data_IF_474205291140
#
_entry.id   IF_474205291140
#
_cell.length_a   1.000
_cell.length_b   1.000
_cell.length_c   1.000
_cell.angle_alpha   90.00
_cell.angle_beta   90.00
_cell.angle_gamma   90.00
#
_symmetry.space_group_name_H-M   'P 1'
#
loop_
_entity.id
_entity.type
_entity.pdbx_description
1 polymer ?
#
# COMPACT_ATOMS: atom_id res chain seq x y z
N UNK A 1 28.33 -24.30 0.65
CA UNK A 1 28.32 -23.05 0.91
C UNK A 1 28.75 -22.67 2.59
N UNK A 2 29.72 -21.72 2.65
CA UNK A 2 30.22 -21.40 3.99
C UNK A 2 29.25 -21.16 4.63
N UNK A 3 28.84 -21.19 6.25
CA UNK A 3 27.59 -21.22 6.79
C UNK A 3 27.18 -20.02 7.31
N UNK A 4 28.08 -19.16 7.69
CA UNK A 4 28.73 -18.22 8.41
C UNK A 4 28.14 -16.41 8.08
N UNK A 5 28.24 -16.45 6.45
CA UNK A 5 28.01 -14.97 5.93
C UNK A 5 26.08 -14.55 6.40
N UNK A 6 25.98 -13.70 6.85
CA UNK A 6 24.92 -12.77 6.94
C UNK A 6 24.25 -13.03 5.78
N UNK A 7 22.47 -13.49 5.51
CA UNK A 7 22.24 -13.33 4.14
C UNK A 7 21.91 -12.30 3.92
N UNK A 8 22.21 -10.73 4.54
CA UNK A 8 22.17 -9.70 3.95
C UNK A 8 23.67 -9.13 3.61
N UNK A 9 24.88 -10.03 3.05
CA UNK A 9 25.79 -9.98 2.66
C UNK A 9 25.87 -10.69 1.46
N UNK A 10 24.56 -11.23 1.17
CA UNK A 10 24.34 -12.31 -0.53
C UNK A 10 23.72 -11.36 -1.30
N UNK A 11 22.57 -10.72 -0.59
CA UNK A 11 21.39 -9.77 -1.71
C UNK A 11 21.12 -8.82 -1.59
N UNK A 12 21.35 -7.47 -2.81
CA UNK A 12 21.31 -6.08 -2.41
C UNK A 12 20.31 -5.78 -1.94
N UNK A 13 18.99 -6.30 -1.35
CA UNK A 13 18.28 -6.13 -1.18
C UNK A 13 17.91 -5.85 0.57
N UNK A 14 16.78 -5.11 0.95
CA UNK A 14 16.74 -4.60 2.56
C UNK A 14 15.23 -5.32 2.79
N UNK A 15 15.50 -5.95 4.21
CA UNK A 15 14.63 -7.20 4.97
C UNK A 15 12.76 -6.01 4.96
N UNK A 16 12.02 -6.43 5.43
CA UNK A 16 10.90 -5.42 6.02
C UNK A 16 11.18 -5.31 7.03
N UNK A 17 12.18 -6.14 8.30
CA UNK A 17 12.36 -5.22 9.49
C UNK A 17 13.01 -4.01 9.22
N UNK A 18 14.12 -3.94 8.20
CA UNK A 18 15.11 -2.84 8.32
C UNK A 18 14.16 -1.83 7.64
N UNK A 19 13.65 -1.94 6.51
CA UNK A 19 12.38 -0.41 5.57
C UNK A 19 11.81 0.01 6.64
N UNK A 20 10.74 -1.14 7.49
CA UNK A 20 9.90 -0.57 8.87
C UNK A 20 10.31 0.16 9.67
N UNK A 21 11.41 -0.29 10.55
CA UNK A 21 12.48 0.16 11.60
C UNK A 21 13.25 1.08 11.21
N UNK A 22 13.99 1.86 9.43
CA UNK A 22 13.52 2.89 9.15
C UNK A 22 12.52 4.40 8.64
N UNK A 23 11.46 3.88 8.80
CA UNK A 23 10.30 4.91 8.51
C UNK A 23 9.80 5.00 9.94
N UNK A 24 9.71 4.28 10.94
CA UNK A 24 9.64 3.81 11.92
C UNK A 24 10.53 5.00 13.15
N UNK A 25 11.61 4.80 12.73
CA UNK A 25 12.60 5.88 13.42
C UNK A 25 12.58 7.89 13.20
N UNK A 26 11.92 8.00 12.20
CA UNK A 26 11.82 9.04 11.49
C UNK A 26 10.95 9.84 11.31
N UNK A 27 9.38 8.69 11.29
CA UNK A 27 7.85 9.30 11.48
C UNK A 27 7.08 9.32 12.97
N UNK A 28 7.66 8.75 13.71
CA UNK A 28 7.06 8.13 15.49
C UNK A 28 7.28 8.82 16.05
N UNK A 29 8.54 8.95 16.13
CA UNK A 29 9.21 9.48 17.93
C UNK A 29 8.17 10.44 18.32
N UNK A 30 7.36 11.14 18.12
CA UNK A 30 6.44 11.98 18.75
C UNK A 30 4.82 11.31 18.88
N UNK A 31 4.93 9.87 18.09
CA UNK A 31 3.20 10.06 17.73
C UNK A 31 2.67 9.11 19.06
N UNK A 32 1.79 9.24 19.56
CA UNK A 32 0.91 7.93 20.03
C UNK A 32 1.10 6.37 20.01
N UNK A 33 1.18 6.36 20.37
CA UNK A 33 1.41 4.51 20.36
C UNK A 33 -0.08 3.76 19.40
N UNK A 34 -0.05 3.35 18.13
CA UNK A 34 -1.38 3.19 17.50
C UNK A 34 -1.77 2.06 18.09
N UNK A 35 -3.39 2.31 18.11
CA UNK A 35 -4.04 0.71 18.42
C UNK A 35 -3.94 -0.11 17.24
N UNK A 36 -3.60 -0.03 16.38
CA UNK A 36 -3.75 -1.19 15.05
C UNK A 36 -2.46 -0.84 14.34
N UNK A 37 -2.33 -2.08 13.98
CA UNK A 37 -0.70 -2.55 12.89
C UNK A 37 -0.90 -2.85 11.75
N UNK A 38 -1.01 -2.41 10.88
CA UNK A 38 -1.31 -3.66 9.68
C UNK A 38 0.76 -3.41 8.59
N UNK A 39 0.35 -4.51 8.55
CA UNK A 39 1.53 -4.58 7.18
C UNK A 39 1.14 -5.41 6.20
N UNK A 40 1.45 -4.58 4.68
CA UNK A 40 0.71 -4.88 3.24
C UNK A 40 1.96 -4.85 2.38
N UNK A 41 2.00 -6.25 1.68
CA UNK A 41 3.14 -6.84 0.97
C UNK A 41 2.48 -7.63 -0.12
N UNK A 42 3.72 -7.50 -1.34
CA UNK A 42 3.38 -8.12 -2.51
C UNK A 42 4.24 -9.77 -2.43
N UNK A 43 5.57 -9.93 -1.81
CA UNK A 43 6.53 -10.61 -2.25
C UNK A 43 6.77 -11.27 -0.53
N UNK A 44 7.54 -12.25 -0.54
CA UNK A 44 7.52 -12.95 0.93
C UNK A 44 9.04 -11.63 1.74
N UNK A 45 9.65 -12.08 2.56
CA UNK A 45 10.35 -10.93 2.96
C UNK A 45 11.86 -11.70 2.37
N UNK A 46 12.95 -11.48 2.57
CA UNK A 46 14.47 -11.95 2.42
C UNK A 46 14.57 -13.05 3.65
N UNK A 47 14.24 -12.06 4.86
CA UNK A 47 14.32 -12.77 5.91
C UNK A 47 13.47 -13.64 6.59
N UNK A 48 13.32 -14.70 6.63
CA UNK A 48 12.38 -15.93 6.49
C UNK A 48 11.96 -16.15 8.19
N UNK A 49 12.86 -15.52 8.82
CA UNK A 49 12.78 -15.99 10.36
C UNK A 49 12.19 -14.67 11.06
N UNK A 50 12.04 -13.33 10.41
CA UNK A 50 11.48 -12.16 11.10
C UNK A 50 10.07 -11.88 10.72
N UNK A 51 9.22 -11.52 11.30
CA UNK A 51 8.24 -11.37 11.59
C UNK A 51 7.87 -9.62 11.76
N UNK A 52 7.74 -8.74 10.73
CA UNK A 52 7.96 -7.54 10.30
C UNK A 52 6.55 -7.12 11.34
N UNK A 53 5.56 -7.76 11.49
CA UNK A 53 4.52 -7.15 12.92
C UNK A 53 4.99 -7.15 14.17
N UNK A 54 5.27 -8.17 14.22
CA UNK A 54 5.90 -8.68 15.83
C UNK A 54 6.92 -7.90 16.28
N UNK A 55 8.14 -7.28 15.04
CA UNK A 55 8.93 -6.11 15.54
C UNK A 55 8.13 -4.89 15.41
N UNK A 56 7.37 -4.42 14.36
CA UNK A 56 6.99 -3.55 14.87
C UNK A 56 6.13 -3.28 15.98
N UNK A 57 5.29 -3.99 16.62
CA UNK A 57 4.44 -3.93 17.95
C UNK A 57 5.59 -3.78 19.03
N UNK A 58 6.84 -4.62 18.92
CA UNK A 58 7.70 -4.10 19.84
C UNK A 58 8.46 -3.02 19.98
N UNK A 59 8.39 -2.40 18.95
CA UNK A 59 9.16 -1.15 17.98
C UNK A 59 7.90 0.23 18.22
N UNK A 60 7.12 -0.29 18.58
CA UNK A 60 6.07 1.29 18.82
C UNK A 60 5.28 1.48 19.80
N UNK A 61 5.12 0.20 20.48
CA UNK A 61 4.36 0.23 21.75
C UNK A 61 5.40 -0.45 22.66
N UNK A 62 4.85 0.41 24.16
CA UNK A 62 5.36 -0.38 25.14
C UNK A 62 4.86 -1.35 25.87
N UNK A 63 5.48 -1.94 26.78
CA UNK A 63 5.21 -3.14 27.36
C UNK A 63 3.57 -3.09 27.99
N UNK A 64 2.98 -2.05 28.20
CA UNK A 64 1.32 -1.85 28.72
C UNK A 64 0.82 -1.91 27.32
N UNK A 65 0.92 -1.97 26.05
CA UNK A 65 0.13 -1.29 24.73
C UNK A 65 0.38 -2.40 24.05
N UNK A 66 -0.80 -3.23 23.63
CA UNK A 66 -1.17 -4.28 22.96
C UNK A 66 -2.03 -4.17 21.54
N UNK A 67 -0.99 -3.26 20.37
CA UNK A 67 -2.12 -2.99 19.17
C UNK A 67 -2.33 -4.22 18.40
N UNK A 68 -3.80 -4.10 17.79
CA UNK A 68 -4.06 -5.91 16.64
C UNK A 68 -2.96 -5.44 15.50
N UNK A 69 -2.82 -6.40 15.49
CA UNK A 69 -1.85 -6.62 14.27
C UNK A 69 -1.94 -7.76 13.40
N UNK A 70 -2.13 -7.48 11.94
CA UNK A 70 -2.48 -8.26 10.67
C UNK A 70 -1.31 -7.97 9.36
N UNK A 71 -1.55 -9.01 8.91
CA UNK A 71 -0.72 -9.02 7.59
C UNK A 71 -1.70 -9.11 6.74
N UNK A 72 -1.65 -8.31 5.61
CA UNK A 72 -1.92 -8.38 3.90
C UNK A 72 -1.22 -8.80 3.16
N UNK A 73 -0.86 -10.18 2.28
CA UNK A 73 -0.39 -10.20 1.58
C UNK A 73 -0.63 -10.82 0.32
N UNK A 74 -0.33 -11.04 -0.82
CA UNK A 74 -0.37 -11.27 -2.04
C UNK A 74 -1.56 -10.86 -3.04
N UNK A 75 -1.72 -9.61 -2.80
CA UNK A 75 -2.56 -8.99 -3.50
C UNK A 75 -1.85 -7.50 -4.46
N UNK A 76 -0.39 -8.00 -4.88
CA UNK A 76 -0.29 -6.51 -5.81
C UNK A 76 -0.33 -5.39 -4.62
N UNK A 77 -0.40 -4.21 -5.64
CA UNK A 77 -0.94 -2.42 -5.00
C UNK A 77 -1.97 -2.38 -4.43
N UNK A 78 -2.87 -3.96 -4.51
CA UNK A 78 -4.35 -3.96 -3.49
C UNK A 78 -4.04 -4.34 -2.18
N UNK A 79 -2.79 -4.79 -1.58
CA UNK A 79 -2.75 -5.03 -0.85
C UNK A 79 -2.79 -4.06 0.28
N UNK A 80 -2.40 -2.97 0.55
CA UNK A 80 -2.78 -2.13 1.30
C UNK A 80 -4.13 -1.57 1.13
N UNK A 81 -4.42 -1.52 0.41
CA UNK A 81 -5.78 -0.79 -0.07
C UNK A 81 -6.71 -1.89 0.91
N UNK A 82 -6.97 -3.21 0.77
CA UNK A 82 -7.38 -4.41 1.47
C UNK A 82 -7.27 -3.93 2.89
N UNK A 83 -6.05 -3.63 3.41
CA UNK A 83 -5.50 -3.68 4.65
C UNK A 83 -6.19 -2.03 5.17
N UNK A 84 -6.86 -1.05 4.82
CA UNK A 84 -7.40 -0.18 4.91
C UNK A 84 -8.77 -0.71 5.24
N UNK A 85 -9.50 -1.62 4.53
CA UNK A 85 -10.65 -1.93 4.07
C UNK A 85 -10.84 -2.74 5.25
N UNK A 86 -10.42 -3.76 5.92
CA UNK A 86 -10.03 -4.32 6.98
C UNK A 86 -10.12 -2.97 8.43
N UNK A 87 -9.20 -2.25 8.50
CA UNK A 87 -8.94 -1.16 9.33
C UNK A 87 -10.44 -0.53 9.55
N UNK A 88 -10.98 -0.01 8.49
CA UNK A 88 -12.17 0.60 8.36
C UNK A 88 -13.21 -0.71 9.04
N UNK A 89 -13.14 -1.82 8.83
CA UNK A 89 -14.13 -2.87 9.54
C UNK A 89 -13.76 -2.69 10.92
N UNK A 90 -12.39 -2.41 11.28
CA UNK A 90 -12.32 -2.66 12.99
C UNK A 90 -13.21 -0.98 13.38
N UNK A 91 -12.79 -0.28 12.69
CA UNK A 91 -13.93 1.12 13.26
C UNK A 91 -14.71 0.97 13.13
N UNK A 92 -15.68 0.27 12.18
CA UNK A 92 -17.32 0.20 11.98
C UNK A 92 -17.83 -0.14 13.32
N UNK A 93 -16.78 -1.32 14.07
CA UNK A 93 -17.28 -2.86 14.26
C UNK A 93 -17.04 -1.70 16.67
N UNK A 94 -16.89 0.03 16.49
CA UNK A 94 -16.63 0.43 17.64
C UNK A 94 -15.05 0.28 18.11
N UNK A 95 -14.46 -0.77 17.79
CA UNK A 95 -13.18 -1.11 17.92
C UNK A 95 -12.24 -0.04 17.21
N UNK A 96 -11.19 0.59 17.58
CA UNK A 96 -9.72 0.72 17.29
C UNK A 96 -9.82 1.62 16.22
N UNK A 97 -9.53 2.81 16.74
CA UNK A 97 -10.21 3.90 15.52
C UNK A 97 -8.84 4.55 14.91
N UNK A 98 -7.93 4.25 15.09
CA UNK A 98 -6.37 4.69 15.12
C UNK A 98 -5.35 3.41 14.57
N UNK A 99 -4.53 3.98 13.86
CA UNK A 99 -3.47 2.61 13.32
C UNK A 99 -2.36 3.19 12.53
N UNK A 100 -1.53 2.25 12.27
CA UNK A 100 -0.37 2.98 11.13
C UNK A 100 -0.77 1.67 9.76
N UNK A 101 -0.99 1.67 8.59
CA UNK A 101 -0.65 0.83 7.26
C UNK A 101 1.30 1.19 7.19
N UNK A 102 1.67 0.27 7.41
CA UNK A 102 3.05 -0.11 6.40
C UNK A 102 2.87 -0.93 5.38
N UNK A 103 3.09 -0.52 4.41
CA UNK A 103 3.24 -1.01 3.14
C UNK A 103 4.58 -1.26 2.49
N UNK A 104 5.09 -2.29 2.28
CA UNK A 104 6.21 -2.59 1.91
C UNK A 104 6.51 -3.71 0.94
N UNK A 105 7.71 -3.09 0.33
CA UNK A 105 8.27 -3.66 -1.19
C UNK A 105 9.76 -4.34 -1.23
N UNK A 106 10.29 -4.99 -1.80
CA UNK A 106 11.35 -5.86 -1.61
C UNK A 106 11.74 -6.41 -3.23
N UNK A 107 13.04 -6.09 -3.30
CA UNK A 107 13.82 -7.18 -4.84
C UNK A 107 13.50 -8.34 -4.03
N UNK A 108 13.19 -9.23 -4.41
CA UNK A 108 13.26 -10.14 -3.62
C UNK A 108 14.16 -11.16 -5.22
N UNK A 109 14.67 -12.07 -4.94
CA UNK A 109 14.84 -13.51 -6.03
C UNK A 109 13.54 -14.17 -6.22
N UNK A 110 12.55 -13.73 -5.84
CA UNK A 110 11.63 -14.18 -6.23
C UNK A 110 10.71 -14.39 -7.52
N UNK A 111 10.78 -15.13 -8.59
CA UNK A 111 10.24 -15.56 -9.96
C UNK A 111 9.51 -16.53 -9.68
N UNK A 112 8.21 -15.56 -10.37
CA UNK A 112 7.09 -16.45 -10.70
C UNK A 112 7.20 -16.41 -12.80
N UNK A 113 7.68 -18.28 -12.87
CA UNK A 113 7.38 -18.64 -14.07
C UNK A 113 5.93 -17.91 -15.29
N UNK A 114 6.95 -16.85 -16.24
CA UNK A 114 5.95 -16.45 -17.20
C UNK A 114 5.66 -15.05 -16.89
N UNK A 115 5.93 -14.53 -15.54
CA UNK A 115 5.60 -12.99 -15.19
C UNK A 115 6.72 -12.27 -16.10
N UNK A 116 5.93 -10.89 -16.22
CA UNK A 116 7.06 -9.83 -16.64
C UNK A 116 8.08 -9.35 -15.51
N UNK A 117 8.90 -9.18 -15.52
CA UNK A 117 9.90 -8.77 -14.24
C UNK A 117 9.50 -6.99 -14.11
N UNK A 118 8.67 -6.24 -13.67
CA UNK A 118 8.89 -4.81 -13.18
C UNK A 118 9.85 -4.38 -12.40
N UNK A 119 10.47 -3.14 -12.78
CA UNK A 119 11.54 -3.05 -12.12
C UNK A 119 11.49 -2.72 -10.69
N UNK A 120 12.06 -3.90 -9.72
CA UNK A 120 11.72 -3.85 -8.35
C UNK A 120 11.82 -2.80 -7.62
N UNK A 121 11.52 -1.97 -6.77
CA UNK A 121 12.80 -1.53 -6.04
C UNK A 121 12.45 -1.49 -4.60
N UNK A 122 13.40 -1.71 -4.05
CA UNK A 122 12.63 -1.57 -2.21
C UNK A 122 12.64 -0.31 -1.65
N UNK A 123 11.32 -0.01 -1.13
CA UNK A 123 10.48 0.76 -0.49
C UNK A 123 9.66 0.44 0.70
N UNK A 124 9.19 1.43 1.17
CA UNK A 124 8.35 1.14 2.35
C UNK A 124 7.36 2.45 1.82
N UNK A 125 6.29 2.74 2.95
CA UNK A 125 5.16 3.84 2.86
C UNK A 125 4.57 3.63 4.80
N UNK A 126 4.48 4.36 5.07
CA UNK A 126 3.83 4.60 6.49
C UNK A 126 2.43 5.52 6.16
N UNK A 127 0.77 4.88 6.11
CA UNK A 127 -0.36 5.53 5.99
C UNK A 127 -0.57 5.57 7.99
N UNK A 128 -1.03 6.84 8.55
CA UNK A 128 -1.67 6.95 9.65
C UNK A 128 -3.33 6.99 9.53
N UNK A 129 -4.50 6.38 9.81
CA UNK A 129 -5.46 6.43 9.65
C UNK A 129 -5.74 6.80 11.48
N UNK A 130 -7.31 7.35 11.14
CA UNK A 130 -8.15 7.39 12.27
C UNK A 130 -7.49 8.64 13.17
N UNK A 131 -7.35 10.09 12.70
CA UNK A 131 -6.90 10.56 12.60
C UNK A 131 -8.36 11.82 12.56
N UNK A 132 -8.53 12.92 13.11
CA UNK A 132 -9.03 14.00 13.14
C UNK A 132 -9.86 15.08 11.98
N UNK A 133 -8.24 14.36 10.81
CA UNK A 133 -7.59 15.62 9.83
C UNK A 133 -7.55 14.70 8.81
N UNK A 134 -7.83 14.64 7.40
CA UNK A 134 -7.40 13.99 6.45
C UNK A 134 -8.33 13.19 6.15
N UNK A 135 -8.21 12.68 4.57
CA UNK A 135 -9.46 12.31 3.37
C UNK A 135 -9.84 11.07 4.60
N UNK A 136 -11.34 10.80 4.32
CA UNK A 136 -12.30 9.56 4.94
C UNK A 136 -12.22 8.54 3.51
N UNK A 137 -11.72 7.22 3.92
CA UNK A 137 -11.74 5.98 3.25
C UNK A 137 -13.22 5.71 2.72
N UNK A 138 -14.22 6.11 1.90
CA UNK A 138 -15.25 5.82 1.75
C UNK A 138 -15.57 4.67 1.16
N UNK A 139 -14.75 3.93 0.13
CA UNK A 139 -15.44 2.91 -0.53
C UNK A 139 -14.12 1.98 -0.65
N UNK A 140 -14.34 0.49 -0.99
CA UNK A 140 -13.04 -0.46 -1.63
C UNK A 140 -13.91 -1.02 -2.42
N UNK A 141 -13.27 -1.61 -3.83
CA UNK A 141 -13.75 -2.33 -4.92
C UNK A 141 -13.08 -2.84 -5.43
N UNK A 142 -12.75 -4.46 -5.54
CA UNK A 142 -11.98 -5.12 -6.39
C UNK A 142 -12.76 -5.76 -7.56
N UNK A 143 -12.64 -5.45 -8.60
CA UNK A 143 -13.02 -6.04 -10.42
C UNK A 143 -12.58 -6.84 -11.01
N UNK A 144 -12.59 -8.29 -11.40
CA UNK A 144 -11.72 -9.01 -12.21
C UNK A 144 -12.11 -8.21 -13.78
N UNK A 145 -10.65 -8.43 -14.03
CA UNK A 145 -10.78 -7.87 -15.56
C UNK A 145 -9.50 -7.48 -16.37
N UNK A 146 -9.75 -8.25 -17.56
CA UNK A 146 -8.69 -7.98 -18.60
C UNK A 146 -8.41 -6.92 -19.12
N UNK A 147 -9.05 -5.74 -18.66
CA UNK A 147 -8.47 -4.52 -19.45
C UNK A 147 -9.14 -3.57 -18.13
N UNK A 148 -7.69 -3.48 -17.52
CA UNK A 148 -7.87 -2.62 -15.86
C UNK A 148 -7.91 -1.21 -16.65
N UNK A 149 -7.51 -0.35 -17.89
CA UNK A 149 -7.81 0.95 -18.09
C UNK A 149 -9.45 1.39 -18.21
N UNK A 150 -9.93 0.11 -19.05
CA UNK A 150 -11.58 0.37 -19.48
C UNK A 150 -12.13 0.40 -17.98
N UNK A 151 -11.45 -0.74 -17.15
CA UNK A 151 -12.36 -0.71 -16.11
C UNK A 151 -12.17 0.43 -15.06
N UNK A 152 -11.34 1.03 -14.96
CA UNK A 152 -10.63 2.28 -14.05
C UNK A 152 -11.73 3.31 -14.97
N UNK A 153 -11.60 3.63 -15.81
CA UNK A 153 -12.71 4.40 -16.60
C UNK A 153 -14.19 4.37 -16.30
N UNK A 154 -14.15 3.00 -16.21
CA UNK A 154 -16.23 2.97 -15.89
C UNK A 154 -16.29 3.09 -14.55
N UNK A 155 -14.93 2.96 -13.62
CA UNK A 155 -15.42 3.61 -12.13
C UNK A 155 -15.40 5.16 -11.95
N UNK A 156 -14.41 5.75 -12.57
CA UNK A 156 -14.35 7.21 -12.81
C UNK A 156 -15.89 7.37 -13.43
N UNK A 157 -16.54 6.69 -14.32
CA UNK A 157 -17.58 7.75 -14.89
C UNK A 157 -19.03 7.37 -13.98
N UNK A 158 -18.78 6.11 -13.23
CA UNK A 158 -19.84 5.94 -12.13
C UNK A 158 -19.76 6.95 -10.58
N UNK A 159 -18.93 7.45 -10.51
CA UNK A 159 -18.93 8.53 -9.47
C UNK A 159 -18.53 9.94 -10.29
N UNK A 160 -19.15 11.16 -10.47
CA UNK A 160 -18.73 12.07 -10.92
C UNK A 160 -18.06 13.23 -10.11
N UNK A 161 -18.10 12.47 -9.03
CA UNK A 161 -17.12 13.54 -7.45
C UNK A 161 -15.59 13.19 -7.56
N UNK A 162 -15.57 12.16 -8.33
CA UNK A 162 -14.17 11.63 -8.76
C UNK A 162 -13.45 13.00 -9.45
N UNK A 163 -12.74 13.88 -8.79
CA UNK A 163 -11.70 15.23 -9.13
C UNK A 163 -10.19 14.49 -9.43
N UNK A 164 -9.77 13.77 -8.91
CA UNK A 164 -8.54 13.34 -9.36
C UNK A 164 -8.37 11.75 -8.82
N UNK A 165 -6.78 11.30 -9.81
CA UNK A 165 -6.77 9.82 -10.16
C UNK A 165 -5.53 9.57 -9.41
N UNK A 166 -5.26 8.65 -8.49
CA UNK A 166 -3.60 8.20 -8.26
C UNK A 166 -4.02 6.74 -8.39
N UNK A 167 -2.64 6.18 -9.40
CA UNK A 167 -2.37 4.63 -10.15
C UNK A 167 -0.83 4.46 -9.60
N UNK A 168 -1.18 3.05 -9.32
CA UNK A 168 0.38 2.49 -9.36
C UNK A 168 0.83 2.13 -10.52
N UNK A 169 2.04 2.09 -10.39
CA UNK A 169 2.75 1.83 -12.08
C UNK A 169 2.54 0.23 -12.72
N UNK A 170 2.10 -0.41 -11.73
CA UNK A 170 1.49 -1.66 -12.84
C UNK A 170 0.54 -1.36 -13.44
N UNK A 171 -0.72 -1.09 -13.02
CA UNK A 171 -2.08 -0.20 -13.25
C UNK A 171 -1.41 0.81 -14.51
N UNK A 172 -0.66 1.97 -14.46
CA UNK A 172 -0.35 2.57 -14.98
C UNK A 172 0.50 1.40 -16.69
N UNK A 173 1.50 1.15 -16.05
CA UNK A 173 1.88 0.41 -17.49
C UNK A 173 1.15 -0.32 -18.46
N UNK A 174 -0.26 -0.24 -18.08
CA UNK A 174 -1.60 -0.90 -19.38
C UNK A 174 -1.80 0.02 -20.27
N UNK A 175 -1.54 1.39 -19.78
CA UNK A 175 -1.96 2.85 -21.02
C UNK A 175 -0.89 3.15 -21.88
N UNK A 176 -1.45 3.28 -22.93
CA UNK A 176 -0.21 3.76 -23.76
C UNK A 176 -0.28 5.43 -23.27
N UNK A 177 -0.98 6.02 -23.20
CA UNK A 177 -0.91 7.57 -22.74
C UNK A 177 -1.85 7.55 -21.47
N UNK A 178 -1.04 8.30 -20.69
CA UNK A 178 -1.78 9.31 -19.06
C UNK A 178 -3.24 9.22 -19.39
N UNK A 179 -3.19 9.94 -20.24
CA UNK A 179 -4.58 10.87 -20.58
C UNK A 179 -5.81 9.52 -20.66
N UNK A 180 -5.57 8.56 -20.94
CA UNK A 180 -6.43 6.89 -21.08
C UNK A 180 -6.63 6.94 -19.46
N UNK A 181 -5.88 6.81 -18.74
CA UNK A 181 -6.83 6.10 -17.17
C UNK A 181 -7.14 7.80 -16.43
N UNK A 182 -7.17 8.52 -16.89
CA UNK A 182 -8.09 10.07 -16.27
C UNK A 182 -8.61 10.84 -17.01
N UNK A 183 -9.30 10.64 -18.06
CA UNK A 183 -9.35 11.69 -18.95
C UNK A 183 -10.36 13.00 -18.48
N UNK A 184 -9.29 14.30 -18.92
CA UNK A 184 -9.95 15.40 -18.51
C UNK A 184 -9.65 15.83 -16.46
N UNK A 185 -8.94 15.10 -15.83
CA UNK A 185 -8.45 15.25 -14.55
C UNK A 185 -7.37 15.17 -14.23
N UNK A 186 -6.88 15.48 -12.77
CA UNK A 186 -5.65 15.26 -12.82
C UNK A 186 -5.49 13.25 -11.98
N UNK A 187 -3.98 13.14 -12.95
CA UNK A 187 -3.47 12.08 -12.98
C UNK A 187 -2.37 11.93 -12.11
N UNK A 188 -2.45 11.03 -10.81
CA UNK A 188 -0.46 11.25 -10.33
C UNK A 188 -0.25 9.54 -10.30
N UNK A 189 0.77 9.26 -10.85
CA UNK A 189 1.13 8.21 -10.76
C UNK A 189 2.74 7.24 -10.18
N UNK A 190 2.39 6.98 -9.31
CA UNK A 190 3.77 6.12 -8.35
C UNK A 190 4.80 5.73 -9.12
N UNK A 191 6.12 5.47 -8.61
CA UNK A 191 7.27 5.13 -9.23
C UNK A 191 7.06 3.34 -9.22
N UNK A 192 7.82 2.75 -9.88
CA UNK A 192 8.08 1.39 -9.78
C UNK A 192 8.00 1.01 -8.36
N UNK A 193 7.20 -0.19 -8.26
CA UNK A 193 7.02 -0.43 -6.56
C UNK A 193 5.53 -1.33 -7.01
N UNK A 194 5.35 -2.27 -6.23
CA UNK A 194 4.34 -3.47 -6.45
C UNK A 194 2.81 -2.99 -5.19
N UNK A 195 3.82 -3.03 -3.94
CA UNK A 195 2.51 -2.43 -2.97
C UNK A 195 2.80 -1.16 -2.43
N UNK A 196 3.86 -0.72 -2.94
CA UNK A 196 4.36 0.94 -2.29
C UNK A 196 4.04 1.88 -3.36
N UNK A 197 4.19 1.81 -4.71
CA UNK A 197 3.94 2.35 -6.04
C UNK A 197 2.62 3.43 -5.73
N UNK A 198 1.54 3.17 -5.54
CA UNK A 198 0.32 4.09 -5.11
C UNK A 198 0.55 4.98 -4.04
N UNK A 199 1.04 4.33 -2.82
CA UNK A 199 1.44 5.54 -2.01
C UNK A 199 2.68 6.14 -2.06
N UNK A 200 3.33 6.08 -2.95
CA UNK A 200 4.02 7.45 -3.40
C UNK A 200 4.02 7.80 -4.31
N UNK A 201 2.37 7.93 -5.16
CA UNK A 201 1.48 8.69 -5.54
C UNK A 201 1.05 9.45 -4.64
N UNK A 202 0.07 8.77 -3.84
CA UNK A 202 -0.14 9.71 -2.94
C UNK A 202 0.83 10.42 -2.50
N UNK A 203 1.89 10.27 -1.59
CA UNK A 203 2.81 10.77 -0.86
C UNK A 203 3.23 11.97 -1.75
N UNK A 204 3.25 11.81 -2.92
CA UNK A 204 3.68 12.97 -4.13
C UNK A 204 2.59 14.07 -4.06
N UNK A 205 1.80 14.50 -4.07
CA UNK A 205 0.40 15.17 -3.36
C UNK A 205 -0.89 14.19 -2.54
N UNK A 206 -0.93 14.85 -1.49
CA UNK A 206 -1.49 14.38 -0.63
C UNK A 206 -3.11 15.15 -1.15
N UNK A 207 -4.49 14.24 -1.27
CA UNK A 207 -5.82 14.60 -1.29
C UNK A 207 -6.21 15.49 -0.36
N UNK A 208 -5.70 16.65 -0.73
CA UNK A 208 -6.38 18.14 0.34
C UNK A 208 -7.72 18.58 -0.05
N UNK A 209 -8.14 18.31 -1.07
CA UNK A 209 -9.98 18.62 -1.31
C UNK A 209 -10.35 17.66 -2.28
N UNK A 210 -11.66 17.05 -2.44
CA UNK A 210 -12.53 16.95 -3.19
C UNK A 210 -12.30 14.71 -2.83
N UNK A 211 -13.10 14.46 -3.99
CA UNK A 211 -13.34 13.19 -3.67
C UNK A 211 -12.24 12.41 -4.67
N UNK A 212 -11.28 11.21 -4.26
CA UNK A 212 -9.94 11.19 -5.14
C UNK A 212 -10.22 9.36 -5.23
N UNK A 213 -9.66 9.15 -6.48
CA UNK A 213 -9.75 7.21 -6.79
C UNK A 213 -8.20 6.85 -6.45
N UNK A 214 -8.10 6.10 -6.02
CA UNK A 214 -6.93 5.44 -5.53
C UNK A 214 -7.09 4.07 -6.40
N UNK A 215 -6.23 3.30 -6.80
CA UNK A 215 -6.18 2.17 -8.05
C UNK A 215 -4.87 1.27 -8.23
N UNK A 216 -4.61 0.24 -8.07
CA UNK A 216 -4.04 -0.43 -8.82
C UNK A 216 -4.36 -1.97 -9.31
N UNK A 217 -3.28 -2.58 -10.46
CA UNK A 217 -3.97 -3.86 -10.52
C UNK A 217 -2.80 -4.85 -10.26
N UNK A 218 -3.42 -6.21 -10.29
CA UNK A 218 -3.02 -7.23 -10.26
C UNK A 218 -3.15 -7.95 -11.28
N UNK A 219 -1.72 -8.15 -12.02
CA UNK A 219 -1.73 -9.01 -13.65
C UNK A 219 -2.27 -10.05 -13.29
N UNK A 220 -1.69 -11.06 -12.01
CA UNK A 220 -1.33 -12.73 -11.57
C UNK A 220 -3.15 -12.97 -11.61
N UNK A 221 -4.15 -11.87 -10.32
CA UNK A 221 -5.28 -12.17 -10.43
C UNK A 221 -6.14 -11.86 -11.42
N UNK A 222 -5.69 -11.11 -12.13
CA UNK A 222 -6.03 -10.37 -13.18
C UNK A 222 -7.59 -9.12 -12.55
N UNK A 223 -7.43 -8.52 -11.42
CA UNK A 223 -7.74 -7.74 -10.98
C UNK A 223 -7.60 -6.22 -10.58
N UNK A 224 -8.42 -5.53 -10.70
CA UNK A 224 -8.43 -4.14 -10.49
C UNK A 224 -8.67 -4.11 -8.89
N UNK A 225 -7.92 -3.20 -7.69
CA UNK A 225 -8.16 -2.62 -6.39
C UNK A 225 -8.17 -1.21 -6.84
N UNK A 226 -9.71 -0.96 -6.43
CA UNK A 226 -9.91 0.69 -6.08
C UNK A 226 -10.62 0.80 -5.16
N UNK A 227 -9.91 2.00 -4.72
CA UNK A 227 -10.80 2.72 -3.05
C UNK A 227 -10.71 4.38 -3.45
N UNK A 228 -11.83 5.11 -2.62
CA UNK A 228 -12.24 5.79 -2.80
C UNK A 228 -11.80 7.16 -2.02
N UNK A 229 -11.05 8.30 -1.57
CA UNK A 229 -10.67 9.25 -0.37
C UNK A 229 -11.39 10.36 -1.00
N UNK A 230 -12.33 10.73 0.57
CA UNK A 230 -13.18 12.23 0.37
C UNK A 230 -12.10 12.86 1.29
N UNK A 231 -11.66 14.17 0.61
CA UNK A 231 -11.21 14.95 1.45
C UNK A 231 -11.96 16.06 1.39
N UNK A 232 -12.56 16.38 2.63
CA UNK A 232 -13.66 17.35 3.03
C UNK A 232 -12.15 18.74 3.15
N UNK A 233 -13.24 19.63 3.09
CA UNK A 233 -12.24 21.59 3.22
C UNK A 233 -12.99 21.87 4.22
#
# INVERSE_FOLDING_TARGET
MPADLPIEDLWPGHSYVRMARQCARDLLKDMPAPAVIAVAYSTPDLMLTDVVGCYLVDALCGEDQRPEMYGVSDQAGGAGLTALEIARGFASSGNHTDGLLFAVDQITPYHVPGAPHPPKVDGAAVVRFGTDSGPVFEGFRVASTSDPVRQLNDMIAADPRISGVYVGATLAGYADDPEQLAPGRDLFVGPAGMCTSLWRAVESKWPESGTHLLADYDPHAQRIYAATLDAQI
#
